data_IF_281473717648
#
_entry.id   IF_281473717648
#
_cell.length_a   1.000
_cell.length_b   1.000
_cell.length_c   1.000
_cell.angle_alpha   90.00
_cell.angle_beta   90.00
_cell.angle_gamma   90.00
#
_symmetry.space_group_name_H-M   'P 1'
#
loop_
_entity.id
_entity.type
_entity.pdbx_description
1 polymer ?
#
# COMPACT_ATOMS: atom_id res chain seq x y z
N UNK A 1 -30.02 -10.30 36.07
CA UNK A 1 -28.56 -10.98 35.57
C UNK A 1 -28.44 -9.83 34.70
N UNK A 2 -27.40 -8.58 35.02
CA UNK A 2 -26.53 -7.87 34.24
C UNK A 2 -25.47 -8.95 33.32
N UNK A 3 -25.96 -8.09 32.15
CA UNK A 3 -24.65 -8.68 30.76
C UNK A 3 -23.67 -9.20 31.25
N UNK A 4 -23.08 -10.03 31.82
CA UNK A 4 -21.58 -10.48 32.63
C UNK A 4 -21.10 -10.19 31.36
N UNK A 5 -21.16 -10.28 29.64
CA UNK A 5 -20.65 -9.76 28.64
C UNK A 5 -20.02 -8.47 28.48
N UNK A 6 -20.95 -7.13 28.99
CA UNK A 6 -21.10 -5.96 28.53
C UNK A 6 -19.69 -5.07 30.01
N UNK A 7 -19.92 -6.32 31.01
CA UNK A 7 -18.91 -5.76 32.03
C UNK A 7 -17.71 -6.42 31.46
N UNK A 8 -17.08 -7.44 30.76
CA UNK A 8 -16.41 -7.48 30.17
C UNK A 8 -15.15 -6.55 29.23
N UNK A 9 -16.35 -6.29 28.46
CA UNK A 9 -16.15 -5.44 27.43
C UNK A 9 -15.33 -4.30 27.81
N UNK A 10 -15.69 -3.46 28.88
CA UNK A 10 -15.05 -2.34 29.73
C UNK A 10 -13.99 -2.54 30.27
N UNK A 11 -13.30 -3.77 30.69
CA UNK A 11 -12.12 -3.93 31.42
C UNK A 11 -10.97 -3.97 30.15
N UNK A 12 -10.88 -3.80 29.33
CA UNK A 12 -10.46 -4.07 27.99
C UNK A 12 -9.26 -3.17 27.60
N UNK A 13 -9.60 -1.77 28.02
CA UNK A 13 -8.71 -0.57 28.15
C UNK A 13 -8.12 -0.45 29.56
N UNK A 14 -8.02 -1.13 30.33
CA UNK A 14 -7.04 -0.78 31.68
C UNK A 14 -6.20 -2.59 31.97
N UNK A 15 -6.01 -3.10 30.79
CA UNK A 15 -4.97 -4.52 31.37
C UNK A 15 -3.88 -3.90 30.89
N UNK A 16 -3.05 -4.44 31.62
CA UNK A 16 -1.89 -4.66 31.90
C UNK A 16 -1.51 -5.88 30.73
N UNK A 17 0.03 -5.94 30.26
CA UNK A 17 0.61 -6.70 29.41
C UNK A 17 0.35 -8.21 29.61
N UNK A 18 0.58 -8.11 30.89
CA UNK A 18 0.45 -9.47 31.84
C UNK A 18 -0.85 -9.99 32.24
N UNK A 19 -2.07 -9.65 31.36
CA UNK A 19 -3.68 -10.02 32.21
C UNK A 19 -3.50 -11.08 31.40
N UNK A 20 -4.82 -12.18 31.74
CA UNK A 20 -4.99 -13.52 31.18
C UNK A 20 -6.68 -12.98 30.76
N UNK A 21 -7.10 -13.47 29.66
CA UNK A 21 -8.36 -13.95 28.86
C UNK A 21 -8.80 -15.51 29.57
N UNK A 22 -10.01 -15.17 30.12
CA UNK A 22 -10.83 -16.62 30.12
C UNK A 22 -11.78 -16.31 29.34
N UNK A 23 -11.95 -17.60 28.28
CA UNK A 23 -12.98 -17.85 27.27
C UNK A 23 -13.63 -19.15 27.96
N UNK A 24 -14.86 -18.83 28.05
CA UNK A 24 -16.29 -19.90 28.96
C UNK A 24 -16.14 -21.12 27.67
N UNK A 25 -15.29 -21.89 27.23
CA UNK A 25 -15.68 -23.02 26.46
C UNK A 25 -16.28 -24.07 27.33
N UNK A 26 -17.74 -24.05 27.59
CA UNK A 26 -18.71 -25.19 28.20
C UNK A 26 -17.95 -26.06 29.43
N UNK A 27 -17.35 -25.14 30.12
CA UNK A 27 -17.27 -25.19 31.97
C UNK A 27 -15.86 -25.94 31.82
N UNK A 28 -14.47 -25.25 31.01
CA UNK A 28 -13.54 -25.34 31.28
C UNK A 28 -12.61 -23.57 30.60
N UNK A 29 -12.71 -23.05 32.05
CA UNK A 29 -12.22 -21.70 31.28
C UNK A 29 -10.36 -21.97 31.15
N UNK A 30 -10.57 -21.77 29.87
CA UNK A 30 -8.59 -21.83 29.33
C UNK A 30 -8.25 -20.57 29.18
N UNK A 31 -6.83 -20.60 30.10
CA UNK A 31 -6.36 -19.46 29.93
C UNK A 31 -5.79 -18.47 28.33
N UNK A 32 -5.72 -17.48 28.02
CA UNK A 32 -5.15 -17.22 26.76
C UNK A 32 -4.66 -15.91 27.13
N UNK A 33 -3.23 -16.32 27.05
CA UNK A 33 -1.90 -15.49 27.15
C UNK A 33 -2.11 -14.43 26.37
N UNK A 34 -2.66 -12.97 27.00
CA UNK A 34 -2.69 -11.68 26.07
C UNK A 34 -1.07 -11.77 24.65
N UNK A 35 -0.04 -12.42 24.80
CA UNK A 35 0.68 -12.64 23.58
C UNK A 35 0.27 -13.74 22.63
N UNK A 36 -0.74 -14.46 22.91
CA UNK A 36 -0.93 -15.59 22.07
C UNK A 36 -2.23 -14.33 20.97
N UNK A 37 -2.79 -13.83 21.61
CA UNK A 37 -3.61 -12.53 20.93
C UNK A 37 -2.74 -11.87 19.89
N UNK A 38 -1.73 -11.24 20.53
CA UNK A 38 -1.09 -10.00 19.88
C UNK A 38 -0.64 -10.90 18.68
N UNK A 39 0.44 -11.82 18.67
CA UNK A 39 1.15 -12.82 18.30
C UNK A 39 -0.03 -13.32 17.59
N UNK A 40 -1.50 -13.55 17.20
CA UNK A 40 -2.15 -14.20 16.19
C UNK A 40 -2.27 -13.29 15.00
N UNK A 41 -2.26 -11.76 15.78
CA UNK A 41 -2.54 -10.72 15.08
C UNK A 41 -1.10 -10.32 14.31
N UNK A 42 0.08 -10.93 14.89
CA UNK A 42 1.37 -10.84 14.17
C UNK A 42 2.11 -12.26 13.73
N UNK A 43 1.08 -13.21 13.52
CA UNK A 43 1.62 -13.98 13.43
C UNK A 43 1.51 -14.61 11.59
N UNK A 44 0.92 -13.28 10.95
CA UNK A 44 1.12 -14.16 9.18
C UNK A 44 2.21 -13.96 9.00
N UNK A 45 3.67 -13.25 10.01
CA UNK A 45 4.54 -13.06 9.35
C UNK A 45 5.99 -13.69 9.81
N UNK A 46 6.45 -14.69 9.79
CA UNK A 46 7.52 -14.93 10.43
C UNK A 46 8.99 -13.98 10.53
N UNK A 47 8.67 -12.63 10.53
CA UNK A 47 9.61 -11.61 11.39
C UNK A 47 8.80 -11.06 12.51
N UNK A 48 8.76 -11.65 13.84
CA UNK A 48 7.96 -10.84 14.34
C UNK A 48 8.75 -9.33 15.29
N UNK A 49 7.66 -8.91 14.72
CA UNK A 49 7.65 -7.37 14.77
C UNK A 49 6.34 -6.48 13.83
N UNK A 50 6.02 -7.48 13.02
CA UNK A 50 5.30 -6.30 11.84
C UNK A 50 4.34 -6.72 11.92
N UNK A 51 2.85 -6.19 11.87
CA UNK A 51 1.32 -6.11 12.04
C UNK A 51 1.32 -6.84 10.45
N UNK A 52 1.32 -7.91 10.29
CA UNK A 52 0.46 -8.79 9.30
C UNK A 52 -0.66 -9.23 8.74
N UNK A 53 -0.81 -10.13 7.72
CA UNK A 53 -2.49 -10.45 7.07
C UNK A 53 -2.29 -11.06 6.01
N UNK A 54 -2.15 -12.55 6.23
CA UNK A 54 -2.11 -13.23 5.17
C UNK A 54 -0.89 -13.35 4.32
N UNK A 55 0.53 -13.53 5.05
CA UNK A 55 1.77 -13.56 4.60
C UNK A 55 1.94 -12.27 3.83
N UNK A 56 0.94 -10.88 4.06
CA UNK A 56 1.76 -9.60 3.63
C UNK A 56 1.95 -9.09 4.95
N UNK A 57 2.94 -7.63 4.99
CA UNK A 57 3.36 -6.73 5.88
C UNK A 57 2.33 -5.69 5.66
N UNK A 58 2.68 -5.01 6.99
CA UNK A 58 1.39 -3.91 7.03
C UNK A 58 2.81 -2.34 5.90
N UNK A 59 1.99 -2.12 4.94
CA UNK A 59 2.50 -0.76 3.65
C UNK A 59 1.90 0.39 4.15
N UNK A 60 2.60 1.22 4.29
CA UNK A 60 1.61 2.93 4.80
C UNK A 60 2.76 3.98 4.00
N UNK A 61 2.53 4.33 2.74
CA UNK A 61 3.34 5.29 1.88
C UNK A 61 2.60 6.04 0.82
N UNK A 62 3.09 7.37 0.52
CA UNK A 62 2.49 7.83 -0.12
C UNK A 62 3.77 7.98 -1.46
N UNK A 63 3.19 7.88 -2.98
CA UNK A 63 3.78 7.98 -3.68
C UNK A 63 3.24 9.57 -4.21
N UNK A 64 4.32 10.38 -4.37
CA UNK A 64 3.85 11.34 -5.44
C UNK A 64 4.79 11.90 -6.85
N UNK A 65 4.30 12.24 -7.58
CA UNK A 65 4.59 12.14 -9.44
C UNK A 65 3.95 13.77 -9.90
N UNK A 66 5.42 14.44 -10.19
CA UNK A 66 5.69 15.85 -10.45
C UNK A 66 6.37 15.92 -11.28
N UNK A 67 5.60 17.51 -12.33
CA UNK A 67 6.56 17.53 -13.16
C UNK A 67 7.48 19.07 -13.03
N UNK A 68 8.70 18.30 -13.32
CA UNK A 68 10.11 19.01 -12.80
C UNK A 68 10.26 19.93 -14.18
N UNK A 69 9.93 20.56 -14.54
CA UNK A 69 10.74 21.48 -15.53
C UNK A 69 10.49 20.91 -17.13
N UNK A 70 9.67 20.08 -17.38
CA UNK A 70 9.02 19.36 -18.72
C UNK A 70 9.41 17.95 -18.30
N UNK A 71 10.19 17.06 -17.32
CA UNK A 71 10.10 15.79 -16.59
C UNK A 71 9.09 15.52 -15.75
N UNK A 72 8.31 14.35 -15.99
CA UNK A 72 7.24 13.44 -14.68
C UNK A 72 8.68 13.09 -13.58
N UNK A 73 8.55 13.69 -12.78
CA UNK A 73 9.69 12.34 -11.56
C UNK A 73 8.82 11.93 -10.17
N UNK A 74 9.00 11.61 -9.77
CA UNK A 74 8.48 11.01 -8.53
C UNK A 74 9.31 10.12 -7.42
N UNK A 75 8.98 10.32 -6.23
CA UNK A 75 9.48 9.48 -5.11
C UNK A 75 7.93 8.99 -4.34
N UNK A 76 9.25 8.34 -3.07
CA UNK A 76 8.06 8.06 -1.95
C UNK A 76 8.61 8.60 -0.77
N UNK A 77 7.43 8.89 -0.15
CA UNK A 77 7.37 9.67 0.97
C UNK A 77 6.49 9.32 2.28
N UNK A 78 7.02 9.50 3.75
CA UNK A 78 6.43 8.82 4.70
C UNK A 78 4.89 9.81 4.93
N UNK A 79 4.05 8.81 5.48
CA UNK A 79 2.56 9.24 5.84
C UNK A 79 2.67 10.26 6.69
N UNK A 80 3.97 10.03 7.46
CA UNK A 80 3.84 10.81 8.64
C UNK A 80 5.35 11.88 8.49
N UNK A 81 5.73 12.68 9.54
CA UNK A 81 6.94 12.82 9.29
C UNK A 81 7.92 12.55 10.51
N UNK A 82 7.58 11.73 11.23
CA UNK A 82 8.23 11.19 12.45
C UNK A 82 8.51 9.71 12.67
N UNK A 83 8.02 9.04 11.42
CA UNK A 83 8.07 7.48 11.26
C UNK A 83 9.27 7.14 10.17
N UNK A 84 9.75 6.17 10.33
CA UNK A 84 11.72 5.81 9.61
C UNK A 84 10.41 4.94 8.28
N UNK A 85 11.29 5.60 7.26
CA UNK A 85 10.88 4.80 5.92
C UNK A 85 10.56 3.38 5.58
N UNK A 86 10.24 2.59 6.89
CA UNK A 86 10.03 0.78 6.95
C UNK A 86 8.96 0.35 5.83
N UNK A 87 8.17 1.56 5.64
CA UNK A 87 6.78 0.78 5.25
C UNK A 87 6.39 1.29 3.51
N UNK A 88 7.89 1.19 2.92
CA UNK A 88 7.54 0.71 1.74
C UNK A 88 8.58 -0.18 1.38
N UNK A 89 8.73 -1.66 2.20
CA UNK A 89 9.44 -2.93 1.80
C UNK A 89 8.89 -3.74 1.11
N UNK A 90 7.54 -3.39 0.42
CA UNK A 90 7.12 -4.68 -0.64
C UNK A 90 7.03 -3.45 -1.62
N UNK A 91 7.90 -2.62 -2.07
CA UNK A 91 8.14 -2.25 -3.59
C UNK A 91 9.79 -1.71 -3.29
N UNK A 92 9.75 -2.59 -4.80
CA UNK A 92 11.52 -2.60 -4.78
C UNK A 92 12.28 -1.01 -5.22
N UNK A 93 13.15 -1.11 -4.75
CA UNK A 93 14.04 0.13 -4.75
C UNK A 93 13.66 1.34 -5.00
N UNK A 94 12.54 1.29 -4.00
CA UNK A 94 11.18 2.53 -3.64
C UNK A 94 12.44 3.44 -2.95
N UNK A 95 12.19 4.94 -3.61
CA UNK A 95 12.91 6.05 -2.90
C UNK A 95 12.52 7.49 -2.56
N UNK A 96 12.85 7.82 -1.50
CA UNK A 96 12.38 8.87 -1.29
C UNK A 96 12.96 10.38 -1.90
N UNK A 97 14.09 10.19 -2.83
CA UNK A 97 14.78 11.20 -3.64
C UNK A 97 13.73 11.17 -5.08
N UNK A 98 13.46 12.67 -5.41
CA UNK A 98 13.16 12.32 -6.75
C UNK A 98 13.74 12.06 -7.80
N UNK A 99 13.12 10.79 -8.62
CA UNK A 99 13.52 9.90 -10.37
C UNK A 99 12.87 10.32 -10.96
N UNK A 100 13.04 10.30 -12.65
CA UNK A 100 12.41 10.27 -13.53
C UNK A 100 11.45 9.13 -13.79
N UNK A 101 10.30 9.44 -14.11
CA UNK A 101 8.93 8.23 -14.48
C UNK A 101 9.30 7.44 -15.70
N UNK A 102 9.81 6.01 -15.49
CA UNK A 102 10.35 5.54 -17.09
C UNK A 102 8.68 5.46 -17.54
N UNK A 103 8.70 6.01 -18.33
CA UNK A 103 7.51 5.37 -19.41
C UNK A 103 7.77 5.35 -21.04
N UNK A 104 7.85 3.81 -21.41
CA UNK A 104 8.03 3.13 -22.41
C UNK A 104 7.95 1.58 -22.41
N UNK A 105 8.26 0.91 -23.44
CA UNK A 105 7.40 -0.13 -23.77
C UNK A 105 7.79 -1.15 -22.19
N UNK A 106 6.55 -2.00 -21.84
CA UNK A 106 6.57 -2.70 -20.70
C UNK A 106 7.30 -3.72 -20.59
N UNK A 107 7.41 -4.69 -21.15
CA UNK A 107 8.22 -5.53 -21.79
C UNK A 107 10.16 -5.23 -21.68
N UNK A 108 10.56 -3.99 -21.76
CA UNK A 108 11.76 -3.48 -22.02
C UNK A 108 12.68 -2.35 -21.22
N UNK A 109 11.30 -1.42 -20.43
CA UNK A 109 11.70 -0.14 -20.30
C UNK A 109 11.68 -0.51 -18.38
N UNK A 110 13.56 -0.70 -17.92
CA UNK A 110 13.31 -1.00 -16.29
C UNK A 110 12.20 -0.13 -15.45
N UNK A 111 12.11 -0.23 -14.38
CA UNK A 111 11.31 0.62 -13.47
C UNK A 111 12.68 1.77 -12.44
N UNK A 112 12.59 2.72 -12.60
CA UNK A 112 13.17 3.51 -11.44
C UNK A 112 12.66 3.48 -10.50
N UNK A 113 13.52 3.67 -9.66
CA UNK A 113 13.01 3.76 -7.93
C UNK A 113 11.25 3.19 -7.77
N UNK A 114 11.32 1.84 -8.36
CA UNK A 114 10.34 0.51 -8.06
C UNK A 114 9.15 1.46 -8.69
N UNK A 115 9.03 2.43 -9.48
CA UNK A 115 7.87 3.19 -10.43
C UNK A 115 8.02 3.29 -12.13
N UNK A 116 7.06 3.07 -12.51
CA UNK A 116 7.02 3.35 -14.14
C UNK A 116 5.89 3.60 -14.66
N UNK A 117 5.73 4.40 -15.59
CA UNK A 117 4.36 4.25 -16.78
C UNK A 117 4.12 3.24 -17.64
N UNK A 118 2.83 2.74 -17.76
CA UNK A 118 2.75 1.19 -18.57
C UNK A 118 2.37 2.06 -19.44
N UNK A 119 2.98 1.50 -20.56
CA UNK A 119 2.71 1.59 -22.00
C UNK A 119 2.02 0.94 -22.54
N UNK A 120 0.65 0.11 -21.88
CA UNK A 120 -0.43 -0.24 -22.71
C UNK A 120 -1.53 0.56 -22.13
N UNK A 121 -1.71 1.91 -21.23
CA UNK A 121 -2.77 2.51 -20.68
C UNK A 121 -1.27 3.87 -19.95
N UNK A 122 -1.36 4.73 -20.46
CA UNK A 122 -0.90 6.14 -19.86
C UNK A 122 -1.01 6.85 -18.87
N UNK A 123 -2.10 6.27 -18.31
CA UNK A 123 -3.30 6.56 -17.00
C UNK A 123 -2.69 5.38 -15.51
N UNK A 124 -2.14 4.43 -16.08
CA UNK A 124 -1.55 3.87 -15.16
C UNK A 124 -0.07 3.07 -14.65
N UNK A 125 0.35 3.98 -13.54
CA UNK A 125 1.56 3.51 -12.95
C UNK A 125 1.86 2.04 -12.62
N UNK A 126 2.24 1.03 -12.59
CA UNK A 126 3.13 -0.16 -12.64
C UNK A 126 4.32 0.22 -11.15
N UNK A 127 3.79 -0.50 -10.03
CA UNK A 127 4.97 -0.56 -8.83
C UNK A 127 5.45 -1.54 -9.07
N UNK A 128 6.74 -1.75 -8.80
CA UNK A 128 7.20 -2.97 -8.44
C UNK A 128 7.22 -3.63 -7.29
N UNK A 129 6.33 -4.18 -7.01
CA UNK A 129 6.12 -5.20 -5.77
C UNK A 129 6.63 -6.89 -6.12
N UNK A 130 6.45 -7.24 -5.20
CA UNK A 130 6.19 -8.91 -4.98
C UNK A 130 5.19 -8.97 -6.45
N UNK A 131 5.06 -10.83 -6.37
CA UNK A 131 3.83 -11.29 -7.11
C UNK A 131 3.02 -11.43 -6.45
N UNK A 132 1.32 -10.65 -6.57
CA UNK A 132 0.07 -10.59 -6.37
C UNK A 132 -0.70 -12.40 -6.42
N UNK A 133 -0.09 -12.94 -6.78
CA UNK A 133 -0.97 -14.52 -7.44
C UNK A 133 -1.04 -15.58 -6.52
N UNK A 134 -0.51 -15.69 -5.22
CA UNK A 134 -0.61 -15.79 -4.15
C UNK A 134 -1.73 -15.18 -2.92
N UNK A 135 -3.38 -15.26 -3.33
CA UNK A 135 -4.11 -15.74 -2.11
C UNK A 135 -4.12 -14.69 -1.04
N UNK A 136 -3.44 -13.18 -1.38
CA UNK A 136 -4.34 -11.98 -1.30
C UNK A 136 -4.70 -11.22 -1.94
N UNK A 137 -6.43 -11.31 -1.40
CA UNK A 137 -6.94 -10.30 -1.92
C UNK A 137 -6.44 -8.89 -1.67
N UNK A 138 -6.68 -8.41 -2.33
CA UNK A 138 -5.73 -6.78 -2.42
C UNK A 138 -6.36 -5.90 -1.30
N UNK A 139 -4.99 -6.01 -0.34
CA UNK A 139 -6.03 -5.54 1.14
C UNK A 139 -4.93 -3.83 1.51
N UNK A 140 -5.16 -3.17 0.16
CA UNK A 140 -4.57 -2.23 -0.54
C UNK A 140 -5.77 -1.16 -0.39
N UNK A 141 -5.61 0.12 0.34
CA UNK A 141 -6.38 1.37 0.23
C UNK A 141 -5.71 2.39 -0.32
N UNK A 142 -5.99 2.78 -1.44
CA UNK A 142 -5.52 3.77 -2.48
C UNK A 142 -6.57 4.96 -2.15
N UNK A 143 -5.83 6.27 -1.83
CA UNK A 143 -6.51 7.41 -1.78
C UNK A 143 -6.07 8.50 -2.39
N UNK A 144 -6.30 9.37 -2.94
CA UNK A 144 -5.77 10.72 -3.77
C UNK A 144 -5.81 11.88 -2.10
N UNK A 145 -4.51 11.99 -2.26
CA UNK A 145 -3.81 12.66 -0.78
C UNK A 145 -3.83 14.53 -1.38
N UNK A 146 -3.17 14.73 -2.11
CA UNK A 146 -2.93 15.95 -2.44
C UNK A 146 -2.78 16.26 -4.19
N UNK A 147 -3.32 16.87 -4.79
CA UNK A 147 -3.90 17.38 -6.13
C UNK A 147 -3.69 18.89 -6.81
N UNK A 148 -2.95 19.41 -7.20
CA UNK A 148 -2.69 21.01 -7.91
C UNK A 148 -2.60 20.81 -9.56
N UNK A 149 -3.68 20.15 -10.45
CA UNK A 149 -3.29 20.51 -11.48
C UNK A 149 -4.42 21.02 -12.50
N UNK A 150 -5.75 21.06 -11.66
CA UNK A 150 -6.70 21.53 -12.12
C UNK A 150 -7.90 21.08 -12.68
N UNK A 151 -7.37 19.65 -12.64
CA UNK A 151 -8.15 18.63 -12.75
C UNK A 151 -8.84 17.65 -11.85
N UNK A 152 -9.54 17.22 -11.66
CA UNK A 152 -9.97 16.51 -10.44
C UNK A 152 -9.71 15.29 -10.77
N UNK A 153 -8.38 14.73 -10.52
CA UNK A 153 -8.51 13.20 -10.55
C UNK A 153 -8.67 12.32 -9.43
N UNK A 154 -9.01 11.15 -10.10
CA UNK A 154 -9.22 9.42 -8.75
C UNK A 154 -8.22 8.48 -9.31
N UNK A 155 -7.96 7.74 -8.15
CA UNK A 155 -7.18 6.94 -8.04
C UNK A 155 -8.28 5.40 -7.72
N UNK A 156 -7.14 4.77 -8.63
CA UNK A 156 -8.11 3.19 -8.06
C UNK A 156 -6.42 2.33 -7.62
N UNK A 157 -6.66 1.33 -6.86
CA UNK A 157 -5.86 0.71 -7.33
C UNK A 157 -6.25 -1.22 -7.49
N UNK A 158 -5.48 -1.32 -8.38
CA UNK A 158 -5.28 -2.82 -8.44
C UNK A 158 -4.27 -3.94 -9.24
N UNK A 159 -4.67 -5.27 -9.13
CA UNK A 159 -3.71 -6.00 -9.78
C UNK A 159 -3.87 -6.48 -11.26
N UNK A 160 -2.73 -6.79 -12.09
CA UNK A 160 -3.25 -7.39 -13.15
C UNK A 160 -2.00 -8.37 -13.43
N UNK A 161 -2.25 -9.20 -14.27
CA UNK A 161 -0.80 -9.68 -14.59
C UNK A 161 -0.61 -9.44 -15.85
N UNK A 162 0.64 -8.90 -16.15
CA UNK A 162 1.40 -8.10 -17.39
C UNK A 162 3.01 -8.42 -16.89
N UNK A 163 3.25 -9.20 -18.34
CA UNK A 163 4.93 -8.89 -18.85
C UNK A 163 5.54 -7.49 -18.77
N UNK A 164 6.06 -7.39 -17.28
CA UNK A 164 6.92 -6.50 -17.62
C UNK A 164 8.66 -6.79 -17.53
N UNK A 165 9.34 -6.27 -18.05
CA UNK A 165 10.91 -6.65 -18.19
C UNK A 165 10.96 -7.95 -18.38
N UNK A 166 10.31 -8.79 -19.04
CA UNK A 166 10.61 -10.20 -19.46
C UNK A 166 9.88 -10.62 -18.60
N UNK A 167 9.51 -10.69 -17.74
CA UNK A 167 8.26 -11.07 -16.20
C UNK A 167 7.25 -11.12 -16.51
N UNK A 168 6.23 -12.09 -16.87
CA UNK A 168 4.61 -12.01 -16.24
C UNK A 168 4.45 -12.56 -14.81
N UNK A 169 4.00 -11.47 -13.81
CA UNK A 169 3.28 -11.80 -13.02
C UNK A 169 2.16 -10.38 -12.64
N UNK A 170 1.60 -11.03 -11.15
CA UNK A 170 0.55 -10.03 -11.00
C UNK A 170 1.21 -8.88 -10.30
N UNK A 171 0.92 -7.50 -11.05
CA UNK A 171 1.86 -6.43 -10.38
C UNK A 171 0.73 -5.34 -9.73
N UNK A 172 0.91 -4.57 -8.74
CA UNK A 172 0.52 -3.37 -8.16
C UNK A 172 -0.06 -2.74 -9.25
N UNK A 173 -1.20 -1.96 -9.45
CA UNK A 173 -1.37 -0.80 -10.10
C UNK A 173 -2.16 0.37 -9.72
N UNK A 174 -1.85 1.74 -10.08
CA UNK A 174 -2.51 2.57 -9.73
C UNK A 174 -2.99 2.94 -10.57
N UNK A 175 -4.49 3.06 -11.14
CA UNK A 175 -4.65 3.75 -12.58
C UNK A 175 -5.37 5.22 -12.17
N UNK A 176 -5.44 6.30 -12.90
CA UNK A 176 -6.01 7.54 -12.59
C UNK A 176 -6.96 7.45 -13.79
N UNK A 177 -7.83 8.20 -13.22
CA UNK A 177 -9.31 8.71 -14.03
C UNK A 177 -9.62 10.20 -13.50
N UNK A 178 -10.43 10.90 -14.66
CA UNK A 178 -10.83 12.24 -14.52
C UNK A 178 -12.42 11.82 -13.70
N UNK A 179 -12.07 12.80 -11.75
CA UNK A 179 -13.07 12.30 -11.45
C UNK A 179 -14.45 12.90 -11.56
N UNK A 180 -14.58 13.90 -12.32
CA UNK A 180 -15.73 14.42 -12.87
C UNK A 180 -16.52 13.54 -14.15
N UNK A 181 -15.84 13.08 -15.44
CA UNK A 181 -16.04 12.81 -16.36
C UNK A 181 -16.09 11.15 -16.36
N UNK A 182 -14.67 10.19 -15.57
CA UNK A 182 -14.78 8.77 -15.76
C UNK A 182 -13.87 8.25 -16.63
N UNK A 183 -13.41 9.49 -17.60
CA UNK A 183 -12.03 8.99 -18.99
C UNK A 183 -11.06 9.15 -17.77
N UNK A 184 -10.37 8.20 -18.90
CA UNK A 184 -8.71 8.07 -18.34
C UNK A 184 -7.50 9.62 -18.59
N UNK A 185 -7.30 9.66 -17.40
CA UNK A 185 -6.23 10.38 -16.95
C UNK A 185 -4.96 10.20 -17.13
N UNK A 186 -4.34 10.55 -18.48
CA UNK A 186 -2.62 10.00 -18.95
C UNK A 186 -1.96 10.57 -18.01
N UNK A 187 -0.84 10.27 -17.21
CA UNK A 187 -0.03 10.76 -17.02
C UNK A 187 1.31 11.30 -17.81
N UNK A 188 1.53 12.34 -17.92
CA UNK A 188 2.11 13.12 -18.42
C UNK A 188 2.50 14.28 -18.80
N UNK A 189 3.61 15.34 -19.02
CA UNK A 189 3.54 16.54 -18.98
C UNK A 189 3.02 17.21 -19.34
N UNK A 190 1.75 17.39 -20.11
CA UNK A 190 0.92 17.90 -20.74
C UNK A 190 -0.27 18.12 -19.81
N UNK A 191 -0.46 17.07 -19.23
CA UNK A 191 -2.35 16.94 -17.76
C UNK A 191 -1.27 17.52 -16.75
N UNK A 192 -0.22 16.92 -16.07
CA UNK A 192 0.75 17.51 -14.97
C UNK A 192 1.78 18.51 -15.32
N UNK A 193 1.35 20.00 -15.31
CA UNK A 193 1.90 21.10 -15.99
C UNK A 193 3.56 21.12 -15.17
N UNK A 194 4.31 21.97 -15.56
CA UNK A 194 5.45 22.09 -14.59
C UNK A 194 5.36 22.56 -13.73
N UNK A 195 5.96 22.44 -12.08
CA UNK A 195 5.69 22.80 -10.89
C UNK A 195 4.57 22.18 -10.25
N UNK A 196 3.16 21.31 -11.15
CA UNK A 196 2.23 20.88 -10.63
C UNK A 196 2.62 19.50 -10.37
N UNK A 197 1.96 18.45 -9.24
CA UNK A 197 2.16 17.53 -8.59
C UNK A 197 0.56 16.33 -7.81
N UNK A 198 0.82 15.38 -8.17
CA UNK A 198 -0.53 14.25 -7.65
C UNK A 198 0.15 13.53 -6.28
N UNK A 199 -0.34 13.26 -5.56
CA UNK A 199 0.37 12.20 -4.43
C UNK A 199 -0.96 11.58 -4.18
N UNK A 200 -0.38 10.05 -4.15
CA UNK A 200 -1.12 8.69 -3.90
C UNK A 200 -1.10 8.45 -2.43
N UNK A 201 -1.48 7.94 -1.84
CA UNK A 201 -1.73 7.45 -0.48
C UNK A 201 -2.05 6.01 -0.51
N UNK A 202 -1.70 4.84 -0.24
CA UNK A 202 -1.22 3.62 -0.32
C UNK A 202 -0.99 3.09 1.03
N UNK A 203 -2.25 2.47 1.85
CA UNK A 203 -2.38 1.85 2.96
C UNK A 203 -3.06 0.44 3.21
N UNK A 204 -1.86 -0.50 3.77
CA UNK A 204 -2.37 -2.40 3.75
C UNK A 204 -1.54 -2.58 4.07
N UNK A 205 -2.03 -4.42 3.32
CA UNK A 205 -1.08 -5.16 3.71
C UNK A 205 -0.53 -5.94 2.43
N UNK A 206 0.97 -6.17 2.25
CA UNK A 206 1.21 -6.44 0.82
C UNK A 206 2.27 -7.51 1.29
N UNK A 207 2.81 -8.33 0.10
CA UNK A 207 3.98 -9.09 0.29
C UNK A 207 5.35 -8.48 0.30
N UNK A 208 6.80 -8.52 1.45
CA UNK A 208 7.81 -8.10 1.25
C UNK A 208 8.60 -8.19 0.05
N UNK A 209 9.05 -7.50 -0.34
CA UNK A 209 9.79 -7.56 -1.75
C UNK A 209 11.10 -8.20 -1.45
N UNK A 210 11.15 -9.57 -1.52
CA UNK A 210 12.01 -10.41 -1.47
C UNK A 210 13.11 -10.77 -2.86
#
# INVERSE_FOLDING_TARGET
>A
MTDQKLSQLTNITSLSDTDEYYVNDAGTSKAVNHSVLRDAIRNDDPIGGVLGLNGGEWQAFMLRIQNTAGTLQHNFLNLSKDVSTSFVSGINGASSTLQNTPSGNDATTNFTAGVKISSASNQRLILESADLTSGASLNLLGTMRYQDIGTLVQMFVSTISLNVNGTTRNWLFIDTYNATTGASFNLNTTNIPSGKQLQFQLMGFMPPYS
#
